data_IF_930181219833
#
_entry.id   IF_930181219833
#
_cell.length_a   1.000
_cell.length_b   1.000
_cell.length_c   1.000
_cell.angle_alpha   90.00
_cell.angle_beta   90.00
_cell.angle_gamma   90.00
#
_symmetry.space_group_name_H-M   'P 1'
#
loop_
_entity.id
_entity.type
_entity.pdbx_description
1 polymer ?
#
# COMPACT_ATOMS: atom_id res chain seq x y z
N UNK A 1 -10.63 -5.65 8.20
CA UNK A 1 -11.10 -4.83 6.99
C UNK A 1 -10.16 -4.13 5.96
N UNK A 2 -9.28 -4.25 5.01
CA UNK A 2 -8.38 -3.51 4.58
C UNK A 2 -8.87 -2.28 3.44
N UNK A 3 -9.86 -2.32 3.74
CA UNK A 3 -10.99 -0.92 3.14
C UNK A 3 -10.13 0.46 3.67
N UNK A 4 -9.41 1.33 2.80
CA UNK A 4 -9.31 2.43 3.05
C UNK A 4 -10.40 3.79 3.25
N UNK A 5 -10.27 4.48 3.72
CA UNK A 5 -11.08 6.10 4.14
C UNK A 5 -10.41 7.26 3.86
N UNK A 6 -10.40 8.13 2.80
CA UNK A 6 -9.90 9.38 2.95
C UNK A 6 -10.10 9.76 3.91
N UNK A 7 -9.52 10.93 4.62
CA UNK A 7 -9.09 11.77 5.52
C UNK A 7 -9.12 11.30 7.03
N UNK A 8 -8.62 9.80 6.82
CA UNK A 8 -7.68 8.89 7.87
C UNK A 8 -6.56 8.36 7.29
N UNK A 9 -7.18 7.54 6.00
CA UNK A 9 -5.53 6.89 5.58
C UNK A 9 -4.92 7.62 4.54
N UNK A 10 -5.51 8.82 4.27
CA UNK A 10 -4.80 9.49 2.90
C UNK A 10 -5.84 10.67 2.95
N UNK A 11 -4.75 11.65 2.51
CA UNK A 11 -5.16 12.60 2.56
C UNK A 11 -6.16 12.78 1.36
N UNK A 12 -6.97 13.77 0.58
CA UNK A 12 -7.50 14.09 -0.46
C UNK A 12 -6.63 14.81 -1.60
N UNK A 13 -6.42 14.13 -2.67
CA UNK A 13 -5.56 14.20 -3.80
C UNK A 13 -3.83 14.13 -3.91
N UNK A 14 -3.81 12.84 -2.71
CA UNK A 14 -2.58 12.10 -2.76
C UNK A 14 -2.37 11.04 -2.76
N UNK A 15 -3.60 10.05 -3.46
CA UNK A 15 -3.87 8.78 -3.72
C UNK A 15 -4.50 8.59 -4.73
N UNK A 16 -3.63 8.11 -5.62
CA UNK A 16 -4.10 7.25 -6.87
C UNK A 16 -5.28 6.29 -6.89
N UNK A 17 -6.39 6.23 -7.85
CA UNK A 17 -7.23 4.91 -7.54
C UNK A 17 -6.44 3.66 -7.52
N UNK A 18 -5.54 2.86 -7.86
CA UNK A 18 -4.65 1.88 -7.81
C UNK A 18 -4.32 2.03 -6.02
N UNK A 19 -3.50 3.01 -5.61
CA UNK A 19 -3.05 2.97 -4.28
C UNK A 19 -3.77 2.29 -2.93
N UNK A 20 -5.36 3.00 -3.43
CA UNK A 20 -6.26 2.22 -2.43
C UNK A 20 -7.56 1.38 -2.71
N UNK A 21 -7.05 0.51 -3.71
CA UNK A 21 -7.50 -0.48 -4.38
C UNK A 21 -8.88 -0.68 -4.98
N UNK A 22 -9.39 0.57 -5.37
CA UNK A 22 -10.54 0.86 -6.28
C UNK A 22 -10.66 0.20 -7.85
N UNK A 23 -8.95 0.01 -8.17
CA UNK A 23 -8.80 -1.25 -9.08
C UNK A 23 -9.76 -2.78 -8.68
N UNK A 24 -9.24 -2.90 -7.89
CA UNK A 24 -9.87 -4.04 -6.96
C UNK A 24 -11.60 -4.02 -5.72
N UNK A 25 -11.98 -2.83 -5.98
CA UNK A 25 -13.25 -3.10 -5.58
C UNK A 25 -14.42 -2.74 -6.37
N UNK A 26 -14.38 -2.89 -7.65
CA UNK A 26 -14.98 -2.00 -8.90
C UNK A 26 -15.29 -0.82 -8.94
N UNK A 27 -14.72 -0.06 -8.15
CA UNK A 27 -14.39 1.37 -8.11
C UNK A 27 -14.24 2.56 -9.35
N UNK A 28 -13.75 1.25 -10.05
CA UNK A 28 -12.75 2.39 -11.45
C UNK A 28 -13.19 1.18 -12.39
N UNK A 29 -13.95 1.99 -13.38
CA UNK A 29 -13.98 1.70 -15.04
C UNK A 29 -13.31 1.67 -15.97
N UNK A 30 -12.80 1.01 -16.82
CA UNK A 30 -11.90 0.87 -17.91
C UNK A 30 -13.15 0.71 -19.24
N UNK A 31 -14.49 0.65 -19.09
CA UNK A 31 -15.29 0.41 -19.74
C UNK A 31 -16.55 1.63 -20.04
N UNK A 32 -16.01 2.58 -19.35
CA UNK A 32 -17.50 3.60 -19.18
C UNK A 32 -16.85 4.72 -20.11
N UNK A 33 -17.85 5.87 -20.21
CA UNK A 33 -17.64 6.75 -21.39
C UNK A 33 -15.99 7.54 -20.26
N UNK A 34 -15.55 8.75 -21.00
CA UNK A 34 -14.78 9.55 -20.59
C UNK A 34 -14.86 10.49 -19.07
N UNK A 35 -13.85 10.19 -18.03
CA UNK A 35 -13.89 10.74 -17.19
C UNK A 35 -12.45 11.37 -16.75
N UNK A 36 -12.53 12.55 -15.87
CA UNK A 36 -11.36 13.66 -15.58
C UNK A 36 -10.26 12.71 -15.13
N UNK A 37 -9.23 12.84 -15.43
CA UNK A 37 -7.85 12.06 -15.55
C UNK A 37 -7.66 10.52 -15.63
N UNK A 38 -8.91 10.10 -16.78
CA UNK A 38 -8.93 8.94 -16.87
C UNK A 38 -7.77 8.14 -17.90
N UNK A 39 -6.95 9.27 -18.69
CA UNK A 39 -5.32 9.10 -18.98
C UNK A 39 -4.61 8.65 -18.58
N UNK A 40 -4.40 9.53 -17.61
CA UNK A 40 -3.31 8.92 -16.30
C UNK A 40 -3.61 8.02 -15.46
N UNK A 41 -4.91 7.30 -15.24
CA UNK A 41 -5.27 6.19 -14.59
C UNK A 41 -4.92 4.70 -15.22
N UNK A 42 -5.08 5.32 -16.60
CA UNK A 42 -5.08 4.04 -17.69
C UNK A 42 -3.81 4.06 -17.95
N UNK A 43 -2.75 5.08 -18.18
CA UNK A 43 -1.48 4.99 -18.22
C UNK A 43 -0.70 4.19 -17.01
N UNK A 44 -1.15 4.44 -16.07
CA UNK A 44 -0.60 3.56 -14.46
C UNK A 44 -1.48 2.08 -14.51
N UNK A 45 -2.90 1.61 -14.84
CA UNK A 45 -2.74 0.32 -15.16
C UNK A 45 -1.90 -0.45 -16.34
N UNK A 46 -1.49 0.16 -17.43
CA UNK A 46 -0.84 -0.51 -18.19
C UNK A 46 0.81 -0.66 -17.86
N UNK A 47 1.02 0.12 -17.45
CA UNK A 47 2.69 0.10 -17.16
C UNK A 47 3.02 -0.84 -16.07
N UNK A 48 2.24 -1.03 -15.32
CA UNK A 48 2.39 -2.27 -14.14
C UNK A 48 2.95 -1.04 -13.01
N UNK A 49 2.64 0.27 -13.55
CA UNK A 49 3.89 1.42 -12.10
C UNK A 49 2.54 1.35 -10.96
N UNK A 50 1.24 0.89 -10.27
CA UNK A 50 1.23 1.08 -9.07
C UNK A 50 1.87 0.60 -8.03
N UNK A 51 2.81 1.63 -7.54
CA UNK A 51 4.16 1.00 -6.45
C UNK A 51 3.70 1.16 -5.04
N UNK A 52 2.90 1.70 -5.06
CA UNK A 52 2.09 1.97 -3.84
C UNK A 52 1.19 0.92 -4.08
N UNK A 53 0.33 0.49 -2.40
CA UNK A 53 -1.08 -0.48 -2.31
C UNK A 53 -1.08 -0.01 -0.77
N UNK A 54 -2.53 0.04 -0.30
CA UNK A 54 -3.05 -0.32 0.94
C UNK A 54 -2.60 -1.21 1.69
N UNK A 55 -2.02 -2.16 2.87
CA UNK A 55 -1.81 -2.63 2.92
C UNK A 55 -2.48 -3.06 4.64
N UNK A 56 -2.85 -4.56 4.69
CA UNK A 56 -2.96 -4.20 6.85
C UNK A 56 -1.50 -4.45 7.42
N UNK A 57 -1.57 -3.57 8.64
CA UNK A 57 -0.43 -4.02 9.88
C UNK A 57 -0.59 -3.90 10.86
N UNK A 58 0.42 -5.13 11.23
CA UNK A 58 0.02 -6.18 12.51
C UNK A 58 1.34 -5.25 13.59
N UNK A 59 1.03 -5.77 14.95
CA UNK A 59 2.21 -5.60 15.64
C UNK A 59 1.79 -6.44 16.96
N UNK A 60 2.84 -7.06 17.69
CA UNK A 60 2.66 -7.51 19.17
C UNK A 60 2.13 -6.37 20.06
N UNK A 61 2.80 -5.13 19.92
CA UNK A 61 2.47 -3.99 21.37
C UNK A 61 1.78 -2.81 20.20
N UNK A 62 1.05 -2.10 21.05
CA UNK A 62 0.88 -0.97 20.21
C UNK A 62 0.89 -0.04 18.91
N UNK A 63 0.59 -0.16 17.96
CA UNK A 63 1.12 0.54 16.78
C UNK A 63 1.46 2.12 17.38
N UNK A 64 2.17 3.16 16.81
CA UNK A 64 2.12 4.51 16.48
C UNK A 64 0.89 5.43 15.84
N UNK A 65 0.94 6.35 16.66
CA UNK A 65 0.16 7.53 15.36
C UNK A 65 -0.24 7.39 14.23
N UNK A 66 -1.20 7.79 13.54
CA UNK A 66 -1.58 7.79 12.37
C UNK A 66 -0.57 8.78 11.71
N UNK A 67 -0.32 8.44 10.49
CA UNK A 67 0.82 9.42 9.62
C UNK A 67 2.04 9.38 10.24
N UNK A 68 2.36 8.04 10.99
CA UNK A 68 4.30 7.75 11.29
C UNK A 68 4.40 7.05 10.33
N UNK A 69 5.87 7.17 9.78
CA UNK A 69 6.26 6.31 8.42
C UNK A 69 6.58 5.32 8.79
N UNK A 70 6.39 4.10 7.97
CA UNK A 70 6.86 2.59 8.00
C UNK A 70 8.21 2.62 7.32
N UNK A 71 9.26 2.22 7.73
CA UNK A 71 10.94 1.96 7.54
C UNK A 71 11.42 0.86 7.01
N UNK A 72 12.13 0.30 6.65
CA UNK A 72 12.83 -0.58 5.92
C UNK A 72 14.27 -0.43 6.04
N UNK A 73 15.11 -0.82 7.12
CA UNK A 73 16.34 -0.75 7.20
C UNK A 73 16.65 0.95 6.92
N UNK A 74 16.35 1.56 7.47
CA UNK A 74 16.59 3.06 7.56
C UNK A 74 15.66 4.19 6.18
N UNK A 75 15.21 3.41 5.17
CA UNK A 75 14.59 3.77 4.36
C UNK A 75 13.05 4.18 4.93
N UNK A 76 12.44 4.61 4.17
CA UNK A 76 10.36 4.96 4.28
C UNK A 76 10.22 4.44 2.93
N UNK A 77 9.17 3.14 3.19
CA UNK A 77 8.32 2.25 2.27
C UNK A 77 7.12 2.29 2.22
N UNK A 78 6.54 3.76 3.59
CA UNK A 78 5.11 3.90 3.58
C UNK A 78 4.71 4.77 4.70
N UNK A 79 3.47 4.98 5.15
CA UNK A 79 3.21 5.98 6.36
C UNK A 79 1.58 5.20 6.77
N UNK A 80 1.78 4.82 8.46
CA UNK A 80 0.54 4.66 8.68
C UNK A 80 -0.61 5.38 8.21
N UNK A 81 -1.64 4.62 8.47
CA UNK A 81 -3.22 5.56 8.22
C UNK A 81 -4.06 5.26 9.14
N UNK A 82 -4.94 4.54 9.44
CA UNK A 82 -5.81 4.35 10.48
C UNK A 82 -4.79 2.82 11.51
N UNK A 83 -5.40 3.64 12.68
CA UNK A 83 -4.95 2.94 13.79
C UNK A 83 -5.45 2.33 14.69
N UNK A 84 -5.94 0.84 15.40
CA UNK A 84 -6.22 0.47 15.99
C UNK A 84 -5.89 -0.09 17.09
N UNK A 85 -5.04 -0.30 18.21
CA UNK A 85 -4.48 -0.08 18.71
C UNK A 85 -3.06 -1.31 18.52
N UNK A 86 -3.18 -2.71 17.92
CA UNK A 86 -1.90 -3.20 17.41
C UNK A 86 -2.01 -3.17 15.84
N UNK A 87 -3.39 -3.07 15.46
CA UNK A 87 -3.90 -3.25 14.30
C UNK A 87 -3.75 -2.24 13.29
N UNK A 88 -3.70 -1.77 12.13
CA UNK A 88 -3.80 -0.63 11.61
C UNK A 88 -3.50 -1.38 9.64
N UNK A 89 -3.98 -0.17 9.08
CA UNK A 89 -3.55 0.46 7.25
C UNK A 89 -2.53 1.28 7.53
N UNK A 90 -1.81 0.80 6.41
CA UNK A 90 -0.92 1.66 6.18
C UNK A 90 -0.57 1.88 4.15
N UNK A 91 -0.50 3.04 3.61
CA UNK A 91 -0.54 3.06 2.44
C UNK A 91 1.25 2.56 1.92
N UNK A 92 1.42 1.56 1.41
CA UNK A 92 2.90 1.34 1.12
C UNK A 92 4.12 1.23 -0.08
N UNK A 93 5.01 0.94 -0.52
CA UNK A 93 5.57 0.83 -1.64
C UNK A 93 5.67 -0.43 -1.60
N UNK A 94 4.82 -1.64 -2.19
CA UNK A 94 4.82 -2.82 -2.40
C UNK A 94 6.10 -3.36 -2.73
N UNK A 95 6.49 -3.33 -4.19
CA UNK A 95 8.50 -3.45 -4.32
C UNK A 95 9.15 -3.48 -3.07
N UNK A 96 9.47 -1.83 -2.85
CA UNK A 96 10.33 -2.09 -1.41
C UNK A 96 9.66 -3.19 -0.09
N UNK A 97 8.74 -3.49 -0.01
CA UNK A 97 8.33 -4.13 0.95
C UNK A 97 8.97 -5.60 0.95
N UNK A 98 8.19 -5.92 -0.36
CA UNK A 98 8.68 -7.40 -0.55
C UNK A 98 9.74 -7.53 -0.80
N UNK A 99 11.13 -6.87 -1.19
CA UNK A 99 12.69 -6.27 -1.32
C UNK A 99 12.72 -6.49 0.35
N UNK A 100 12.32 -6.37 1.34
CA UNK A 100 12.33 -5.70 2.71
C UNK A 100 12.19 -7.50 3.50
N UNK A 101 11.62 -7.75 2.96
CA UNK A 101 10.76 -8.94 3.37
C UNK A 101 11.60 -10.43 2.75
N UNK A 102 11.98 -10.16 1.60
CA UNK A 102 12.81 -11.41 0.74
C UNK A 102 14.05 -11.43 1.59
N UNK A 103 14.75 -9.91 1.89
CA UNK A 103 16.54 -9.87 2.43
C UNK A 103 16.36 -9.87 3.94
N UNK A 104 14.93 -10.25 4.55
CA UNK A 104 15.19 -10.29 5.90
C UNK A 104 15.11 -8.72 6.62
N UNK A 105 14.79 -7.63 6.31
CA UNK A 105 14.92 -6.74 6.57
C UNK A 105 13.95 -6.04 7.33
N UNK A 106 14.16 -6.05 8.50
CA UNK A 106 12.61 -5.57 9.93
C UNK A 106 12.06 -3.96 9.09
N UNK A 107 10.97 -4.58 9.22
CA UNK A 107 9.71 -3.06 9.11
C UNK A 107 9.71 -2.51 10.33
N UNK A 108 9.63 -1.53 10.11
CA UNK A 108 9.12 -0.71 11.80
C UNK A 108 8.21 0.17 11.44
N UNK A 109 7.62 1.11 12.68
CA UNK A 109 7.16 2.00 12.75
C UNK A 109 7.32 3.21 13.65
N UNK A 110 8.07 4.04 13.84
CA UNK A 110 9.04 4.45 14.91
C UNK A 110 9.51 3.51 15.40
N UNK A 111 9.73 2.76 16.69
CA UNK A 111 10.65 1.59 17.27
C UNK A 111 9.52 0.69 17.52
N UNK A 112 8.58 0.32 16.78
CA UNK A 112 7.72 -0.80 16.84
C UNK A 112 7.87 -1.56 15.34
N UNK A 113 8.16 -3.32 15.51
CA UNK A 113 8.40 -3.87 14.93
C UNK A 113 6.89 -4.02 13.94
N UNK A 114 6.52 -3.69 12.85
CA UNK A 114 5.60 -4.34 12.15
C UNK A 114 5.74 -5.38 11.20
N UNK A 115 4.38 -6.16 11.21
CA UNK A 115 4.28 -7.18 9.76
C UNK A 115 3.32 -6.13 9.04
N UNK A 116 3.56 -6.36 7.76
CA UNK A 116 2.57 -6.17 6.62
C UNK A 116 1.97 -7.03 6.29
N UNK A 117 0.95 -7.27 5.33
CA UNK A 117 0.32 -7.93 4.46
C UNK A 117 -0.82 -7.11 3.52
N UNK A 118 -0.76 -8.03 2.05
CA UNK A 118 -1.88 -7.10 1.49
C UNK A 118 -3.11 -7.97 1.80
N UNK A 119 -4.53 -7.42 1.42
CA UNK A 119 -5.57 -7.70 1.98
C UNK A 119 -6.11 -8.66 0.87
N UNK A 120 -6.34 -10.49 1.62
CA UNK A 120 -6.36 -10.86 1.28
C UNK A 120 -7.20 -11.12 -0.53
N UNK A 121 -8.57 -10.59 -0.40
CA UNK A 121 -9.79 -10.27 -1.55
C UNK A 121 -9.05 -9.85 -2.66
N UNK A 122 -7.67 -8.97 -2.76
CA UNK A 122 -7.22 -8.02 -3.54
C UNK A 122 -6.63 -9.16 -4.68
N UNK A 123 -6.49 -10.55 -3.93
CA UNK A 123 -5.29 -11.63 -5.21
C UNK A 123 -3.44 -11.24 -5.09
N UNK A 124 -3.39 -10.02 -4.45
CA UNK A 124 -1.73 -9.22 -4.09
C UNK A 124 -1.00 -9.87 -3.71
N UNK A 125 0.27 -9.91 -3.81
CA UNK A 125 1.05 -10.31 -3.35
C UNK A 125 2.30 -9.04 -2.78
N UNK A 126 3.58 -9.11 -2.20
CA UNK A 126 4.75 -8.68 -2.10
C UNK A 126 5.69 -8.64 -3.58
N UNK A 127 5.77 -8.22 -4.15
CA UNK A 127 6.79 -8.67 -5.40
C UNK A 127 8.07 -8.61 -4.74
N UNK A 128 9.10 -9.96 -5.47
CA UNK A 128 10.26 -9.93 -4.78
C UNK A 128 10.83 -9.32 -6.04
N UNK A 129 12.20 -8.72 -6.01
CA UNK A 129 12.89 -8.22 -7.23
C UNK A 129 13.17 -9.61 -8.17
N UNK A 130 13.29 -10.94 -7.73
CA UNK A 130 13.20 -12.34 -8.69
C UNK A 130 11.90 -12.23 -9.73
N UNK A 131 11.45 -11.79 -9.54
CA UNK A 131 9.49 -11.31 -10.21
C UNK A 131 9.57 -9.91 -11.38
N UNK A 132 10.71 -9.39 -11.03
CA UNK A 132 10.36 -7.82 -12.33
C UNK A 132 11.65 -8.11 -13.37
N UNK A 133 11.93 -9.15 -13.57
CA UNK A 133 13.02 -9.76 -14.43
C UNK A 133 12.48 -10.51 -15.54
N UNK A 134 11.29 -10.42 -15.94
CA UNK A 134 10.85 -10.94 -17.48
C UNK A 134 10.12 -9.79 -17.82
N UNK A 135 10.18 -9.47 -19.39
CA UNK A 135 9.66 -8.27 -20.33
C UNK A 135 8.24 -9.19 -20.66
#
# INVERSE_FOLDING_TARGET
>A
SGIPASGFDYALQDAFPHDVLLDKTDGLSFRKGCYVGQEVVSRMQHRGTARRRVALVTSETALPVSGTDIMAGGKPVGTLGSVLGNKGLAIVRIDRVGDAIANGIPLTASDVTVVLSLPEWTDLLFPTATQEAEP
#
